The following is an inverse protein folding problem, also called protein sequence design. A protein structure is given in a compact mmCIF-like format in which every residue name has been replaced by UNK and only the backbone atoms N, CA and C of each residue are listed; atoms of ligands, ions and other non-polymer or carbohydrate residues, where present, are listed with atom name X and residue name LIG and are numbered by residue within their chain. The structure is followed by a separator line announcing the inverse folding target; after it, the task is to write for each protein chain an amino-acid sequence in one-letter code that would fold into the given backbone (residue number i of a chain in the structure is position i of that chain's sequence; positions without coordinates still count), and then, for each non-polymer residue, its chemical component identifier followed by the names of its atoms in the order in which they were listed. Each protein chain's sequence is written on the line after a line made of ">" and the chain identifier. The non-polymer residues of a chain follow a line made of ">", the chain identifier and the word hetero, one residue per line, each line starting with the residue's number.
data_IF_655607695931
#
_entry.id   IF_655607695931
#
_cell.length_a   1.000
_cell.length_b   1.000
_cell.length_c   1.000
_cell.angle_alpha   90.00
_cell.angle_beta   90.00
_cell.angle_gamma   90.00
#
_symmetry.space_group_name_H-M   'P 1'
#
loop_
_entity.id
_entity.type
_entity.pdbx_description
1 polymer ?
#
# COMPACT_ATOMS: atom_id res chain seq x y z
N UNK A 1 14.08 14.23 16.36
CA UNK A 1 13.31 12.56 16.75
C UNK A 1 12.20 13.24 15.82
N UNK A 2 11.59 12.53 15.24
CA UNK A 2 10.69 12.44 14.13
C UNK A 2 9.53 11.41 14.89
N UNK A 3 8.40 11.98 15.42
CA UNK A 3 7.30 11.16 16.36
C UNK A 3 6.61 10.69 15.38
N UNK A 4 6.67 9.26 15.37
CA UNK A 4 5.73 8.29 14.45
C UNK A 4 4.05 8.71 15.27
N UNK A 5 3.52 9.65 14.78
CA UNK A 5 2.48 9.38 15.69
C UNK A 5 1.17 9.20 14.76
N UNK A 6 0.54 8.04 14.32
CA UNK A 6 -0.68 8.14 13.53
C UNK A 6 -1.44 9.37 12.59
N UNK A 7 -1.57 9.42 11.76
CA UNK A 7 -1.95 10.47 10.86
C UNK A 7 -3.41 11.09 11.50
N UNK A 8 -4.22 10.21 12.32
CA UNK A 8 -5.54 10.61 12.64
C UNK A 8 -5.51 11.33 14.38
N UNK A 9 -4.02 11.39 15.06
CA UNK A 9 -4.08 11.85 16.33
C UNK A 9 -3.43 13.56 16.65
N UNK A 10 -4.68 13.98 17.38
CA UNK A 10 -5.00 15.42 17.60
C UNK A 10 -3.45 15.71 17.89
N UNK A 11 -2.71 17.07 18.07
CA UNK A 11 -1.67 17.45 18.31
C UNK A 11 -1.69 17.88 19.47
N UNK A 12 -0.40 17.01 20.32
CA UNK A 12 -0.11 17.55 21.85
C UNK A 12 0.54 18.74 22.10
N UNK A 13 0.07 19.58 23.11
CA UNK A 13 0.65 20.62 23.42
C UNK A 13 2.43 20.59 23.62
N UNK A 14 3.35 21.10 23.35
CA UNK A 14 4.58 20.90 24.22
C UNK A 14 4.68 20.22 25.60
N UNK A 15 4.44 20.88 26.63
CA UNK A 15 4.46 20.28 27.84
C UNK A 15 3.65 19.13 27.77
N UNK A 16 2.67 18.50 27.03
CA UNK A 16 2.17 17.39 26.90
C UNK A 16 3.25 16.21 26.33
N UNK A 17 3.49 16.65 25.07
CA UNK A 17 4.44 15.72 24.48
C UNK A 17 5.88 15.38 25.42
N UNK A 18 6.20 16.54 26.09
CA UNK A 18 7.32 15.61 27.17
C UNK A 18 6.73 14.78 28.16
N UNK A 19 6.49 15.34 28.93
CA UNK A 19 5.95 14.06 29.93
C UNK A 19 5.10 13.01 29.11
N UNK A 20 4.45 13.06 28.19
CA UNK A 20 4.04 11.59 27.29
C UNK A 20 5.40 11.13 26.87
N UNK A 21 6.16 11.54 26.32
CA UNK A 21 7.35 11.07 25.38
C UNK A 21 8.21 10.31 27.17
N UNK A 22 8.29 11.16 28.12
CA UNK A 22 8.98 10.08 29.39
C UNK A 22 8.70 9.45 29.74
N UNK A 23 6.73 9.54 30.10
CA UNK A 23 6.23 8.24 30.52
C UNK A 23 6.11 7.25 29.37
N UNK A 24 6.08 7.03 28.24
CA UNK A 24 6.12 6.18 26.99
C UNK A 24 7.30 5.89 27.01
N UNK A 25 8.71 6.14 27.47
CA UNK A 25 9.74 5.66 27.26
C UNK A 25 9.85 4.88 28.83
N UNK A 26 9.18 5.74 29.31
CA UNK A 26 9.66 4.57 31.20
C UNK A 26 8.81 3.26 31.31
N UNK A 27 7.83 2.86 30.54
CA UNK A 27 6.50 2.08 30.84
C UNK A 27 6.35 1.19 29.36
N UNK A 28 6.81 1.96 28.45
CA UNK A 28 6.72 1.20 26.84
C UNK A 28 7.34 -0.20 27.02
N UNK A 29 8.91 0.03 27.55
CA UNK A 29 9.56 -1.18 27.46
C UNK A 29 8.73 -2.46 28.61
N UNK A 30 8.93 -1.98 29.38
CA UNK A 30 8.74 -3.01 30.90
C UNK A 30 7.36 -3.45 30.77
N UNK A 31 6.13 -2.84 29.91
CA UNK A 31 4.88 -3.56 29.76
C UNK A 31 5.18 -4.26 27.98
N UNK A 32 5.82 -3.89 27.10
CA UNK A 32 6.21 -5.09 26.42
C UNK A 32 6.85 -6.54 26.40
N UNK A 33 8.06 -6.06 27.35
CA UNK A 33 8.21 -7.69 28.09
C UNK A 33 7.00 -7.91 28.87
N UNK A 34 6.38 -7.76 29.45
CA UNK A 34 5.26 -8.07 30.35
C UNK A 34 4.46 -8.60 29.46
N UNK A 35 4.40 -8.48 28.22
CA UNK A 35 3.21 -8.47 27.56
C UNK A 35 4.13 -10.28 26.98
N UNK A 36 4.59 -10.04 26.54
CA UNK A 36 5.81 -10.90 26.03
C UNK A 36 5.71 -12.15 26.73
N UNK A 37 5.69 -11.99 28.24
CA UNK A 37 6.15 -13.18 28.75
C UNK A 37 4.76 -13.70 29.11
N UNK A 38 3.61 -12.90 29.12
CA UNK A 38 2.69 -13.92 28.73
C UNK A 38 0.98 -14.20 27.58
N UNK A 39 2.28 -13.76 26.46
CA UNK A 39 1.63 -13.50 24.86
C UNK A 39 2.05 -14.49 23.76
N UNK A 40 3.55 -15.10 24.63
CA UNK A 40 4.23 -15.81 23.69
C UNK A 40 5.11 -14.67 22.47
N UNK A 41 4.93 -13.96 22.31
CA UNK A 41 5.32 -13.57 20.79
C UNK A 41 6.06 -12.59 20.87
N UNK A 42 6.91 -12.67 19.62
CA UNK A 42 8.47 -12.38 19.33
C UNK A 42 8.34 -10.61 19.58
N UNK A 43 9.57 -10.07 20.01
CA UNK A 43 10.02 -8.48 19.70
C UNK A 43 10.17 -7.83 18.99
N UNK A 44 10.53 -8.75 18.49
CA UNK A 44 10.43 -7.91 16.72
C UNK A 44 9.00 -8.37 16.34
N UNK A 45 8.83 -7.95 15.24
CA UNK A 45 7.82 -8.39 13.67
C UNK A 45 8.90 -9.27 13.56
N UNK A 46 7.93 -10.50 13.01
CA UNK A 46 8.74 -11.35 12.00
C UNK A 46 9.09 -10.77 10.92
N UNK A 47 10.79 -10.91 11.29
CA UNK A 47 11.51 -9.79 9.81
C UNK A 47 10.65 -10.35 8.60
N UNK A 48 10.05 -9.26 8.05
CA UNK A 48 9.16 -9.26 6.75
C UNK A 48 10.12 -9.97 6.20
N UNK A 49 9.53 -10.76 5.45
CA UNK A 49 10.70 -12.06 4.14
C UNK A 49 9.97 -10.94 3.44
N UNK A 50 11.59 -10.38 2.75
CA UNK A 50 11.25 -9.82 1.85
C UNK A 50 11.77 -10.45 0.52
N UNK A 51 12.18 -11.68 0.97
CA UNK A 51 12.22 -13.00 -0.32
C UNK A 51 10.83 -13.05 -0.41
N UNK A 52 10.52 -13.04 -1.47
CA UNK A 52 8.91 -14.11 -1.96
C UNK A 52 9.89 -15.40 -2.06
N UNK A 53 9.28 -16.55 -1.25
CA UNK A 53 9.35 -17.97 -1.55
C UNK A 53 10.05 -18.19 -2.41
N UNK A 54 10.80 -19.12 -2.58
CA UNK A 54 11.40 -19.93 -4.25
C UNK A 54 10.00 -20.78 -4.93
N UNK A 55 9.43 -21.17 -4.29
CA UNK A 55 8.02 -21.91 -4.50
C UNK A 55 7.06 -21.09 -5.24
N UNK A 56 7.33 -19.99 -4.96
CA UNK A 56 6.27 -18.69 -5.33
C UNK A 56 6.87 -18.09 -6.78
N UNK A 57 7.84 -18.18 -6.41
CA UNK A 57 8.68 -17.54 -7.57
C UNK A 57 8.35 -18.36 -9.11
N UNK A 58 9.15 -19.87 -8.46
CA UNK A 58 9.19 -21.13 -9.65
C UNK A 58 8.04 -21.62 -10.11
N UNK A 59 6.39 -20.81 -9.25
CA UNK A 59 5.00 -21.11 -9.58
C UNK A 59 4.89 -19.97 -10.66
N UNK A 60 5.56 -18.56 -10.29
CA UNK A 60 5.29 -17.69 -10.78
C UNK A 60 6.01 -18.06 -12.22
N UNK A 61 6.98 -17.85 -12.40
CA UNK A 61 8.18 -18.74 -13.32
C UNK A 61 6.66 -19.59 -14.49
N UNK A 62 6.57 -20.68 -13.64
CA UNK A 62 5.94 -21.67 -14.58
C UNK A 62 4.16 -21.16 -15.26
N UNK A 63 3.53 -20.34 -14.47
CA UNK A 63 2.30 -19.74 -14.87
C UNK A 63 2.71 -19.11 -16.48
N UNK A 64 3.85 -18.30 -16.21
CA UNK A 64 3.64 -17.53 -17.39
C UNK A 64 4.78 -18.18 -18.47
N UNK A 65 5.36 -19.59 -18.15
CA UNK A 65 6.12 -20.11 -19.20
C UNK A 65 5.43 -20.70 -20.34
N UNK A 66 4.61 -21.03 -20.48
CA UNK A 66 3.28 -20.94 -21.40
C UNK A 66 2.56 -20.17 -21.73
N UNK A 67 2.53 -18.56 -21.79
CA UNK A 67 1.81 -17.81 -22.22
C UNK A 67 2.31 -17.00 -23.37
N UNK A 68 2.44 -17.56 -24.93
CA UNK A 68 2.94 -16.95 -25.64
C UNK A 68 1.97 -15.53 -25.70
N UNK A 69 2.48 -14.56 -26.15
CA UNK A 69 1.95 -13.11 -26.04
C UNK A 69 0.84 -12.95 -27.00
N UNK A 70 0.46 -13.87 -27.95
CA UNK A 70 -0.70 -13.87 -28.59
C UNK A 70 -1.63 -14.38 -28.13
N UNK A 71 -1.44 -15.42 -27.42
CA UNK A 71 -2.68 -15.81 -26.45
C UNK A 71 -3.30 -15.34 -25.18
N UNK A 72 -1.54 -14.62 -24.96
CA UNK A 72 -2.26 -13.52 -23.98
C UNK A 72 -3.13 -12.34 -24.81
N UNK A 73 -3.08 -12.08 -25.50
CA UNK A 73 -3.70 -10.95 -26.32
C UNK A 73 -5.25 -11.72 -26.49
N UNK A 74 -5.10 -12.55 -27.29
CA UNK A 74 -6.50 -13.33 -27.45
C UNK A 74 -7.43 -13.60 -26.12
N UNK A 75 -7.06 -13.63 -25.21
CA UNK A 75 -7.48 -13.92 -23.83
C UNK A 75 -8.02 -12.53 -23.30
N UNK A 76 -6.80 -11.34 -23.49
CA UNK A 76 -7.35 -9.77 -22.72
C UNK A 76 -8.24 -9.35 -24.20
N UNK A 77 -8.21 -9.46 -25.32
CA UNK A 77 -9.49 -9.18 -25.89
C UNK A 77 -10.95 -9.32 -25.69
N UNK A 78 -11.04 -10.69 -24.94
CA UNK A 78 -12.34 -11.22 -24.52
C UNK A 78 -12.75 -9.91 -22.93
N UNK A 79 -11.90 -9.57 -22.20
CA UNK A 79 -12.13 -8.55 -20.85
C UNK A 79 -12.11 -7.16 -21.54
N UNK A 80 -11.19 -6.75 -22.86
CA UNK A 80 -10.84 -5.17 -22.67
C UNK A 80 -11.65 -5.35 -24.07
N UNK A 81 -13.11 -4.36 -23.93
CA UNK A 81 -13.77 -4.51 -24.62
C UNK A 81 -14.32 -2.49 -25.00
N UNK A 82 -12.68 -2.41 -24.66
CA UNK A 82 -13.28 -0.76 -25.31
C UNK A 82 -11.98 0.04 -24.16
N UNK A 83 -11.78 1.28 -25.22
CA UNK A 83 -10.41 2.20 -24.72
C UNK A 83 -10.67 3.05 -23.52
N UNK A 84 -9.85 2.14 -22.50
CA UNK A 84 -9.62 2.58 -21.23
C UNK A 84 -8.91 2.93 -20.84
N UNK A 85 -8.47 3.79 -19.97
CA UNK A 85 -7.18 4.57 -19.64
C UNK A 85 -7.18 4.09 -18.12
N UNK A 86 -5.82 4.05 -17.47
CA UNK A 86 -5.69 3.44 -16.54
C UNK A 86 -4.67 4.26 -15.28
N UNK A 87 -5.18 5.10 -14.20
CA UNK A 87 -4.63 5.91 -13.31
C UNK A 87 -3.83 5.29 -12.45
N UNK A 88 -2.51 5.91 -12.36
CA UNK A 88 -1.87 5.50 -11.30
C UNK A 88 -2.06 5.31 -9.90
N UNK A 89 -3.48 5.42 -9.78
CA UNK A 89 -4.52 5.35 -8.31
C UNK A 89 -5.62 4.53 -8.84
N UNK A 90 -5.48 3.82 -9.42
CA UNK A 90 -5.82 2.38 -9.80
C UNK A 90 -7.69 2.70 -10.20
N UNK A 91 -7.96 3.79 -11.07
CA UNK A 91 -8.82 3.84 -11.27
C UNK A 91 -9.09 3.58 -13.13
N UNK A 92 -10.24 3.14 -13.28
CA UNK A 92 -10.75 2.97 -15.19
C UNK A 92 -11.05 4.20 -15.58
N UNK A 93 -11.12 4.77 -16.36
CA UNK A 93 -11.71 5.44 -17.26
C UNK A 93 -11.69 5.74 -18.34
N UNK A 94 -12.77 5.64 -18.99
CA UNK A 94 -13.44 6.08 -20.35
C UNK A 94 -12.29 6.88 -21.00
N UNK A 95 -11.93 6.44 -22.34
CA UNK A 95 -10.61 7.59 -22.83
C UNK A 95 -12.03 8.27 -23.62
N UNK A 96 -13.14 8.29 -23.85
CA UNK A 96 -14.37 9.63 -24.27
C UNK A 96 -14.93 9.96 -22.82
N UNK A 97 -14.72 9.76 -21.85
CA UNK A 97 -14.88 10.75 -20.72
C UNK A 97 -13.59 11.67 -20.33
N UNK A 98 -12.56 11.00 -20.50
CA UNK A 98 -11.27 12.20 -20.64
C UNK A 98 -11.39 12.72 -21.06
N UNK A 99 -11.61 12.38 -22.57
CA UNK A 99 -10.79 13.86 -23.38
C UNK A 99 -12.43 14.82 -23.42
N UNK A 100 -13.44 14.25 -23.29
CA UNK A 100 -14.97 15.32 -23.19
C UNK A 100 -14.56 16.44 -21.51
N UNK A 101 -13.81 15.64 -20.76
CA UNK A 101 -13.32 16.36 -19.08
C UNK A 101 -12.26 17.52 -19.73
N UNK A 102 -10.89 16.59 -20.43
CA UNK A 102 -10.65 18.15 -20.84
C UNK A 102 -11.11 19.31 -21.76
N UNK A 103 -11.76 18.97 -22.65
CA UNK A 103 -12.25 19.98 -23.61
C UNK A 103 -13.18 21.16 -22.72
N UNK A 104 -13.81 20.43 -21.84
CA UNK A 104 -14.65 21.08 -20.53
C UNK A 104 -13.84 22.47 -20.16
N UNK A 105 -12.87 22.13 -19.50
CA UNK A 105 -12.00 22.77 -18.77
C UNK A 105 -11.01 23.49 -19.46
N UNK A 106 -10.48 23.46 -20.73
CA UNK A 106 -10.31 24.43 -22.18
C UNK A 106 -10.98 25.45 -21.92
N UNK A 107 -12.54 25.22 -22.49
CA UNK A 107 -13.55 26.33 -22.33
C UNK A 107 -13.91 27.01 -21.21
N UNK A 108 -13.35 26.49 -20.15
CA UNK A 108 -13.43 27.75 -18.95
C UNK A 108 -12.42 28.78 -18.40
N UNK A 109 -11.55 28.21 -19.30
CA UNK A 109 -10.23 29.31 -19.15
C UNK A 109 -9.68 30.72 -20.55
N UNK A 110 -11.33 30.37 -21.53
CA UNK A 110 -11.47 31.17 -22.66
C UNK A 110 -12.80 32.03 -22.21
#
# INVERSE_FOLDING_TARGET
>A
MSSRRTILSRPRTRLYDSSYNMGENMYRPALDRLNRKYTGRPLSPPRRQTAVPNEILERHERAFMDDDLENCRRRAEKHITGDTFFDSRGARLDARDLMNSFDEEVRLFT
#
